data_IF_685824234284
#
_entry.id   IF_685824234284
#
_cell.length_a   1.000
_cell.length_b   1.000
_cell.length_c   1.000
_cell.angle_alpha   90.00
_cell.angle_beta   90.00
_cell.angle_gamma   90.00
#
_symmetry.space_group_name_H-M   'P 1'
#
loop_
_entity.id
_entity.type
_entity.pdbx_description
1 polymer ?
#
# COMPACT_ATOMS: atom_id res chain seq x y z
N UNK A 1 -13.15 12.97 18.46
CA UNK A 1 -13.85 13.05 19.74
C UNK A 1 -12.19 12.67 20.47
N UNK A 2 -12.31 10.89 20.30
CA UNK A 2 -11.54 9.93 20.49
C UNK A 2 -10.39 9.91 20.83
N UNK A 3 -9.76 10.80 19.54
CA UNK A 3 -8.31 10.65 19.39
C UNK A 3 -7.72 12.10 20.23
N UNK A 4 -7.97 12.90 20.84
CA UNK A 4 -7.92 13.63 21.75
C UNK A 4 -7.52 13.15 23.52
N UNK A 5 -7.89 12.35 23.19
CA UNK A 5 -8.52 11.83 24.93
C UNK A 5 -6.70 11.07 25.45
N UNK A 6 -6.79 11.60 26.92
CA UNK A 6 -5.52 10.96 26.87
C UNK A 6 -4.46 9.54 26.86
N UNK A 7 -6.12 8.88 26.95
CA UNK A 7 -6.15 7.31 26.76
C UNK A 7 -7.26 7.11 25.61
N UNK A 8 -7.11 7.55 24.37
CA UNK A 8 -8.00 7.10 23.31
C UNK A 8 -8.24 5.71 22.82
N UNK A 9 -9.58 5.47 23.07
CA UNK A 9 -9.90 3.61 22.49
C UNK A 9 -9.57 3.47 20.97
N UNK A 10 -7.99 2.95 21.13
CA UNK A 10 -7.78 2.68 19.59
C UNK A 10 -8.26 1.46 18.96
N UNK A 11 -8.83 1.37 17.62
CA UNK A 11 -8.68 -0.09 17.08
C UNK A 11 -7.69 -0.05 16.33
N UNK A 12 -7.40 -1.55 16.32
CA UNK A 12 -6.66 -2.17 15.41
C UNK A 12 -6.65 -2.58 14.23
N UNK A 13 -6.61 -1.72 13.28
CA UNK A 13 -6.87 -1.58 11.50
C UNK A 13 -6.01 -2.98 11.04
N UNK A 14 -4.96 -3.07 11.25
CA UNK A 14 -3.97 -3.67 10.90
C UNK A 14 -2.44 -4.20 11.64
N UNK A 15 -2.43 -5.18 12.07
CA UNK A 15 -1.03 -6.04 13.01
C UNK A 15 -0.36 -6.52 12.01
N UNK A 16 0.70 -5.82 11.53
CA UNK A 16 1.83 -5.87 10.78
C UNK A 16 2.25 -7.23 11.30
N UNK A 17 2.57 -7.15 12.97
CA UNK A 17 3.21 -8.50 13.11
C UNK A 17 2.68 -9.98 12.94
N UNK A 18 1.48 -9.85 13.54
CA UNK A 18 0.52 -11.07 12.90
C UNK A 18 0.37 -11.17 11.57
N UNK A 19 0.31 -10.22 10.56
CA UNK A 19 0.99 -10.03 9.14
C UNK A 19 1.98 -11.06 9.01
N UNK A 20 3.15 -10.43 9.55
CA UNK A 20 4.40 -10.91 9.38
C UNK A 20 4.63 -12.19 9.89
N UNK A 21 4.26 -12.51 11.06
CA UNK A 21 3.61 -14.19 11.62
C UNK A 21 3.24 -15.07 10.59
N UNK A 22 1.90 -14.96 9.84
CA UNK A 22 0.92 -15.32 8.93
C UNK A 22 1.75 -15.64 7.75
N UNK A 23 2.87 -14.39 6.95
CA UNK A 23 3.14 -15.26 5.58
C UNK A 23 4.78 -15.60 5.76
N UNK A 24 5.31 -15.41 7.14
CA UNK A 24 6.47 -16.05 7.81
C UNK A 24 7.32 -15.19 7.32
N UNK A 25 6.78 -13.78 6.74
CA UNK A 25 7.85 -12.73 6.24
C UNK A 25 8.27 -11.38 7.14
N UNK A 26 9.02 -11.10 7.43
CA UNK A 26 9.62 -9.65 8.61
C UNK A 26 9.57 -8.44 7.75
N UNK A 27 7.47 -8.13 7.84
CA UNK A 27 6.98 -6.78 7.52
C UNK A 27 7.46 -5.74 8.44
N UNK A 28 7.88 -4.42 7.76
CA UNK A 28 7.98 -3.12 7.81
C UNK A 28 7.10 -1.83 7.37
N UNK A 29 6.37 -1.57 8.20
CA UNK A 29 5.59 -0.47 7.35
C UNK A 29 6.38 0.45 6.91
N UNK A 30 6.23 0.89 5.45
CA UNK A 30 6.50 1.08 4.49
C UNK A 30 5.76 2.99 4.10
N UNK A 31 4.42 3.41 4.54
CA UNK A 31 3.54 3.85 4.27
C UNK A 31 2.24 3.55 3.37
N UNK A 32 1.59 4.49 3.51
CA UNK A 32 0.27 4.51 2.81
C UNK A 32 -0.39 5.63 1.85
N UNK A 33 -0.99 4.57 1.18
CA UNK A 33 -1.64 6.05 -0.25
C UNK A 33 -3.32 5.88 0.06
N UNK A 34 -3.69 6.82 0.83
CA UNK A 34 -5.02 6.59 0.61
C UNK A 34 -6.19 6.96 -0.79
N UNK A 35 -7.10 6.56 -1.43
CA UNK A 35 -8.16 7.05 -2.10
C UNK A 35 -8.21 7.93 -2.13
N UNK A 36 -8.57 9.21 -3.10
CA UNK A 36 -9.18 10.30 -3.06
C UNK A 36 -10.46 10.77 -3.86
N UNK A 37 -11.68 10.65 -3.15
CA UNK A 37 -12.50 11.00 -4.22
C UNK A 37 -13.47 11.85 -3.62
N UNK A 38 -12.38 12.57 -3.04
CA UNK A 38 -13.03 14.24 -2.69
C UNK A 38 -13.53 14.18 -1.20
N UNK A 39 -14.42 15.11 -0.59
CA UNK A 39 -15.28 15.67 0.62
C UNK A 39 -15.86 13.68 0.95
N UNK A 40 -15.70 12.98 0.57
CA UNK A 40 -16.03 11.87 1.04
C UNK A 40 -15.51 10.72 1.89
N UNK A 41 -15.70 9.70 2.92
CA UNK A 41 -14.63 9.11 3.54
C UNK A 41 -14.36 7.85 2.11
N UNK A 42 -13.34 7.61 2.20
CA UNK A 42 -12.92 6.36 1.49
C UNK A 42 -12.67 4.93 2.51
N UNK A 43 -12.84 4.55 1.79
CA UNK A 43 -12.87 2.64 1.94
C UNK A 43 -11.62 2.14 1.57
N UNK A 44 -10.97 2.47 0.61
CA UNK A 44 -9.51 1.84 -0.08
C UNK A 44 -8.56 2.83 0.30
N UNK A 45 -7.33 2.50 0.77
CA UNK A 45 -6.17 2.64 0.81
C UNK A 45 -4.96 1.56 0.59
N UNK A 46 -4.19 1.78 -0.66
CA UNK A 46 -2.66 0.96 -0.77
C UNK A 46 -1.90 1.52 0.42
N UNK A 47 -1.08 0.12 0.87
CA UNK A 47 -0.38 0.10 2.15
C UNK A 47 0.91 -0.37 1.18
N UNK A 48 1.82 0.06 1.60
CA UNK A 48 3.48 -0.14 1.29
C UNK A 48 4.22 -0.78 2.34
N UNK A 49 4.53 -2.19 1.95
CA UNK A 49 5.45 -3.03 3.23
C UNK A 49 6.55 -3.25 2.87
N UNK A 50 7.82 -3.08 3.31
CA UNK A 50 9.16 -3.89 3.14
C UNK A 50 9.49 -5.24 3.81
N UNK A 51 10.08 -5.85 2.99
CA UNK A 51 10.92 -6.81 3.47
C UNK A 51 11.95 -6.50 4.09
N UNK A 52 12.05 -6.88 5.77
CA UNK A 52 13.36 -6.37 6.45
C UNK A 52 13.72 -5.54 6.84
N UNK A 53 12.11 -4.58 5.84
CA UNK A 53 13.24 -2.78 6.24
C UNK A 53 14.07 -2.07 4.79
N UNK A 54 14.17 -2.70 3.59
CA UNK A 54 14.63 -2.61 2.38
C UNK A 54 13.91 -1.82 1.71
N UNK A 55 14.65 -0.62 1.00
CA UNK A 55 14.16 -0.16 -0.13
C UNK A 55 13.83 -0.17 -0.99
N UNK A 56 12.86 -1.07 -0.93
CA UNK A 56 12.15 -1.87 -2.07
C UNK A 56 10.73 -2.35 -0.80
N UNK A 57 10.06 -2.58 -1.58
CA UNK A 57 8.09 -2.51 -1.10
C UNK A 57 7.48 -3.16 -1.74
N UNK A 58 6.69 -4.49 -1.33
CA UNK A 58 5.50 -4.72 -2.13
C UNK A 58 4.00 -3.65 -0.97
N UNK A 59 3.16 -3.38 -2.45
CA UNK A 59 2.66 -2.58 -1.71
C UNK A 59 1.10 -2.97 -2.48
N UNK A 60 -0.10 -3.18 -1.32
CA UNK A 60 -1.68 -4.19 -1.53
C UNK A 60 -2.59 -3.61 -1.41
N UNK A 61 -3.57 -3.17 -1.75
CA UNK A 61 -4.83 -2.54 -1.38
C UNK A 61 -5.38 -2.98 -0.43
N UNK A 62 -5.80 -1.67 0.21
CA UNK A 62 -6.67 -2.69 2.12
C UNK A 62 -8.04 -1.80 2.02
N UNK A 63 -9.04 -2.71 2.46
CA UNK A 63 -10.38 -2.12 2.65
C UNK A 63 -10.69 -1.57 4.06
N UNK A 64 -10.70 -0.85 4.35
CA UNK A 64 -10.41 0.28 5.94
C UNK A 64 -12.09 -0.32 6.63
N UNK A 65 -12.84 -0.83 5.63
CA UNK A 65 -13.98 -1.27 6.13
C UNK A 65 -14.25 -2.63 6.83
N UNK A 66 -13.53 -3.60 5.80
CA UNK A 66 -13.64 -4.95 6.41
C UNK A 66 -12.18 -5.35 7.15
N UNK A 67 -11.13 -4.33 7.28
CA UNK A 67 -10.28 -4.65 7.51
C UNK A 67 -9.29 -5.70 7.28
N UNK A 68 -9.56 -5.67 6.06
CA UNK A 68 -8.31 -6.90 5.16
C UNK A 68 -8.07 -6.31 3.72
N UNK A 69 -6.90 -7.32 3.47
CA UNK A 69 -5.94 -7.00 1.97
C UNK A 69 -7.12 -7.40 0.63
N UNK A 70 -7.57 -6.20 -0.29
CA UNK A 70 -8.74 -6.58 -1.19
C UNK A 70 -8.09 -7.94 -2.26
N UNK A 71 -8.67 -8.90 -2.55
CA UNK A 71 -7.88 -9.66 -3.23
C UNK A 71 -8.13 -9.46 -4.33
N UNK A 72 -6.65 -9.56 -5.38
CA UNK A 72 -6.65 -9.86 -7.05
C UNK A 72 -7.57 -9.81 -7.59
N UNK A 73 -7.73 -10.83 -7.28
CA UNK A 73 -9.12 -11.71 -7.88
C UNK A 73 -10.79 -10.93 -8.10
N UNK A 74 -10.62 -10.49 -6.85
CA UNK A 74 -11.81 -9.29 -6.27
C UNK A 74 -11.60 -7.53 -7.05
N UNK A 75 -10.72 -7.32 -7.42
CA UNK A 75 -10.28 -6.71 -8.63
C UNK A 75 -8.91 -5.29 -7.10
N UNK A 76 -8.65 -6.18 -6.42
CA UNK A 76 -7.88 -5.07 -5.52
C UNK A 76 -6.07 -5.43 -6.39
N UNK A 77 -5.48 -4.19 -6.30
CA UNK A 77 -4.28 -3.83 -6.37
C UNK A 77 -3.04 -4.40 -5.46
N UNK A 78 -1.99 -4.74 -6.29
CA UNK A 78 -0.72 -5.36 -6.07
C UNK A 78 0.04 -5.08 -6.56
N UNK A 79 1.36 -4.51 -5.81
CA UNK A 79 2.30 -4.54 -6.65
C UNK A 79 3.00 -5.11 -6.17
N UNK A 80 4.43 -5.62 -7.13
CA UNK A 80 5.58 -6.72 -6.72
C UNK A 80 6.65 -5.90 -5.92
N UNK A 81 7.58 -6.60 -5.29
CA UNK A 81 8.50 -6.06 -4.41
C UNK A 81 9.47 -5.16 -5.45
N UNK A 82 9.49 -4.07 -4.74
CA UNK A 82 10.50 -3.26 -6.07
C UNK A 82 10.12 -1.73 -5.54
N UNK A 83 11.34 -0.97 -6.49
CA UNK A 83 11.22 0.44 -5.89
C UNK A 83 10.03 1.30 -7.07
N UNK A 84 9.09 1.03 -6.30
CA UNK A 84 7.70 1.77 -7.11
C UNK A 84 7.59 3.19 -6.60
N UNK A 85 6.88 3.71 -7.38
CA UNK A 85 5.78 4.76 -7.26
C UNK A 85 4.73 4.42 -7.73
N UNK A 86 3.46 4.97 -7.04
CA UNK A 86 2.15 5.16 -7.35
C UNK A 86 1.25 6.31 -6.87
N UNK A 87 -0.10 6.22 -7.74
CA UNK A 87 -1.17 7.12 -7.10
C UNK A 87 -2.23 6.40 -7.36
N UNK A 88 -2.96 6.38 -6.84
CA UNK A 88 -4.92 6.50 -7.42
C UNK A 88 -5.07 7.72 -8.70
N UNK A 89 -5.38 7.12 -9.67
CA UNK A 89 -6.24 8.32 -10.85
C UNK A 89 -7.40 8.46 -10.54
N UNK A 90 -8.07 7.21 -10.20
CA UNK A 90 -9.87 6.93 -9.52
C UNK A 90 -9.48 5.45 -8.91
N UNK A 91 -10.86 5.02 -8.71
CA UNK A 91 -11.18 3.57 -7.36
C UNK A 91 -10.25 2.97 -8.16
N UNK A 92 -11.17 2.64 -9.71
CA UNK A 92 -10.05 1.52 -10.34
C UNK A 92 -9.27 1.52 -11.36
N UNK A 93 -8.28 2.45 -11.23
CA UNK A 93 -7.18 2.78 -11.61
C UNK A 93 -6.08 3.39 -11.21
N UNK A 94 -4.69 2.86 -10.74
CA UNK A 94 -3.75 3.27 -10.84
C UNK A 94 -2.77 3.97 -11.44
N UNK A 95 -1.84 4.89 -11.21
CA UNK A 95 -0.74 5.84 -11.80
C UNK A 95 0.27 4.51 -10.94
N UNK A 96 0.93 3.93 -11.77
CA UNK A 96 2.37 3.28 -11.47
C UNK A 96 3.20 3.64 -12.09
N UNK A 97 4.96 3.37 -11.42
CA UNK A 97 6.14 3.39 -11.57
C UNK A 97 6.95 2.39 -11.33
N UNK A 98 8.03 1.89 -12.29
CA UNK A 98 9.29 1.25 -11.62
C UNK A 98 9.00 -0.28 -11.60
N UNK A 99 7.76 -1.15 -11.62
CA UNK A 99 7.26 -1.94 -11.25
C UNK A 99 7.67 -3.08 -12.64
N UNK A 100 7.64 -2.36 -13.82
CA UNK A 100 7.54 -3.13 -15.27
C UNK A 100 8.88 -3.67 -15.69
N UNK A 101 10.02 -3.62 -14.95
CA UNK A 101 11.29 -4.32 -14.95
C UNK A 101 12.33 -3.38 -15.21
N UNK A 102 13.84 -2.98 -15.31
CA UNK A 102 14.86 -2.90 -15.84
C UNK A 102 14.64 -1.59 -16.83
N UNK A 103 14.42 -1.82 -17.93
CA UNK A 103 14.00 -1.59 -19.00
C UNK A 103 13.60 0.40 -18.82
N UNK A 104 12.46 0.19 -17.73
CA UNK A 104 11.88 1.40 -17.07
C UNK A 104 12.36 2.06 -16.10
N UNK A 105 13.53 1.59 -15.75
CA UNK A 105 14.51 2.25 -14.59
C UNK A 105 15.41 3.19 -15.43
N UNK A 106 15.72 4.35 -13.98
CA UNK A 106 17.01 4.85 -14.65
C UNK A 106 18.15 4.23 -14.02
N UNK A 107 19.57 4.80 -14.42
CA UNK A 107 20.41 4.27 -14.24
C UNK A 107 20.54 4.06 -12.52
N UNK A 108 19.96 4.88 -11.83
CA UNK A 108 20.07 5.17 -10.33
C UNK A 108 18.93 4.27 -9.67
N UNK A 109 18.06 3.44 -10.38
CA UNK A 109 17.39 2.69 -9.99
C UNK A 109 15.64 3.11 -9.68
N UNK A 110 15.44 4.09 -10.37
CA UNK A 110 14.02 5.26 -10.46
C UNK A 110 13.18 4.93 -11.29
N UNK A 111 12.25 4.91 -11.70
CA UNK A 111 11.37 4.72 -12.68
C UNK A 111 11.15 5.87 -13.77
N UNK A 112 11.24 6.03 -14.52
CA UNK A 112 11.28 6.60 -16.21
C UNK A 112 10.10 6.42 -16.09
N UNK A 113 9.38 6.00 -16.62
CA UNK A 113 8.08 5.69 -16.84
C UNK A 113 6.86 5.71 -15.90
N UNK A 114 5.56 5.95 -16.33
CA UNK A 114 4.71 6.02 -15.58
C UNK A 114 3.20 4.89 -16.64
N UNK A 115 2.95 4.15 -15.89
CA UNK A 115 1.77 3.66 -17.14
C UNK A 115 0.34 3.73 -15.84
N UNK A 116 -0.84 3.36 -16.57
CA UNK A 116 -2.18 2.96 -15.87
C UNK A 116 -2.20 1.29 -16.30
#
# INVERSE_FOLDING_TARGET
DEYRKPEPAWETVLDVDALGAAEGVSWVWAGSTVLDEGPVRTDRVMISLSRGGSDATVAREFDLDKMAFVPVAEGGFELPEGKSDFCYKERDTLLVGGVFGEAEMTTSGYPRTVRE
#
